data_IF_599787292054
#
_entry.id   IF_599787292054
#
_cell.length_a   1.000
_cell.length_b   1.000
_cell.length_c   1.000
_cell.angle_alpha   90.00
_cell.angle_beta   90.00
_cell.angle_gamma   90.00
#
_symmetry.space_group_name_H-M   'P 1'
#
loop_
_entity.id
_entity.type
_entity.pdbx_description
1 polymer ?
#
# COMPACT_ATOMS: atom_id res chain seq x y z
N UNK A 1 36.59 17.78 -34.49
CA UNK A 1 35.85 17.50 -33.40
C UNK A 1 34.65 18.05 -34.18
N UNK A 2 33.48 17.17 -34.99
CA UNK A 2 32.47 17.01 -35.35
C UNK A 2 31.13 16.93 -34.14
N UNK A 3 30.65 17.26 -33.64
CA UNK A 3 29.49 17.34 -32.83
C UNK A 3 28.62 16.03 -33.57
N UNK A 4 28.45 15.28 -32.84
CA UNK A 4 27.40 13.80 -32.98
C UNK A 4 26.23 14.92 -32.33
N UNK A 5 25.03 14.52 -33.61
CA UNK A 5 23.75 15.61 -33.41
C UNK A 5 23.34 14.53 -32.41
N UNK A 6 22.38 14.74 -31.28
CA UNK A 6 21.63 14.06 -30.35
C UNK A 6 20.63 13.21 -31.13
N UNK A 7 20.27 13.68 -31.95
CA UNK A 7 19.08 12.65 -32.93
C UNK A 7 19.94 11.57 -33.33
N UNK A 8 21.31 11.56 -33.91
CA UNK A 8 22.00 10.44 -34.07
C UNK A 8 22.22 9.43 -33.11
N UNK A 9 22.54 10.09 -31.74
CA UNK A 9 22.52 8.88 -30.91
C UNK A 9 22.12 8.41 -30.47
N UNK A 10 20.65 9.03 -29.81
CA UNK A 10 19.30 7.96 -30.34
C UNK A 10 18.50 7.13 -30.70
N UNK A 11 19.02 7.46 -32.38
CA UNK A 11 18.91 6.92 -33.65
C UNK A 11 20.10 5.73 -33.48
N UNK A 12 20.86 5.46 -33.13
CA UNK A 12 21.93 4.17 -33.17
C UNK A 12 22.01 3.62 -32.14
N UNK A 13 21.01 4.06 -31.17
CA UNK A 13 21.03 3.05 -29.69
C UNK A 13 19.39 2.65 -29.89
N UNK A 14 19.24 3.10 -30.56
CA UNK A 14 17.17 2.57 -31.48
C UNK A 14 17.60 1.38 -32.87
N UNK A 15 18.54 1.39 -33.25
CA UNK A 15 18.92 0.83 -34.57
C UNK A 15 19.72 0.00 -34.73
N UNK A 16 20.13 -0.12 -33.98
CA UNK A 16 21.65 -1.80 -33.23
C UNK A 16 21.41 -2.54 -32.83
N UNK A 17 19.84 -2.62 -32.20
CA UNK A 17 19.62 -4.20 -31.92
C UNK A 17 19.14 -4.70 -33.06
N UNK A 18 19.66 -4.78 -34.52
CA UNK A 18 19.04 -5.29 -35.89
C UNK A 18 19.65 -6.63 -36.62
N UNK A 19 21.06 -5.81 -35.90
CA UNK A 19 21.93 -6.77 -36.90
C UNK A 19 23.44 -6.44 -36.50
N UNK A 20 23.81 -7.32 -35.19
CA UNK A 20 25.05 -8.55 -35.29
C UNK A 20 24.85 -9.13 -33.76
N UNK A 21 24.55 -10.40 -34.74
CA UNK A 21 24.64 -11.30 -33.81
C UNK A 21 26.43 -12.19 -34.03
N UNK A 22 26.96 -11.33 -33.48
CA UNK A 22 28.44 -12.07 -33.01
C UNK A 22 28.34 -12.50 -32.48
N UNK A 23 28.55 -14.03 -32.12
CA UNK A 23 28.24 -15.01 -30.93
C UNK A 23 30.00 -14.93 -30.20
N UNK A 24 29.70 -14.09 -29.18
CA UNK A 24 30.62 -14.57 -28.40
C UNK A 24 30.36 -15.40 -27.58
N UNK A 25 30.86 -16.70 -27.52
CA UNK A 25 30.46 -17.32 -26.19
C UNK A 25 31.00 -16.78 -25.01
N UNK A 26 30.47 -16.29 -24.43
CA UNK A 26 31.10 -15.73 -22.99
C UNK A 26 30.62 -17.14 -21.83
N UNK A 27 31.32 -17.72 -21.74
CA UNK A 27 31.34 -19.14 -21.00
C UNK A 27 29.91 -18.76 -19.83
N UNK A 28 28.86 -18.77 -19.37
CA UNK A 28 28.06 -18.69 -18.03
C UNK A 28 28.42 -20.17 -17.97
N UNK A 29 28.89 -19.53 -16.60
CA UNK A 29 29.06 -20.17 -15.82
C UNK A 29 27.75 -20.86 -15.05
N UNK A 30 27.58 -21.93 -15.64
CA UNK A 30 25.67 -22.67 -14.99
C UNK A 30 26.02 -23.02 -13.33
N UNK A 31 25.73 -21.92 -13.15
CA UNK A 31 25.64 -22.08 -11.38
C UNK A 31 24.22 -23.33 -11.75
N UNK A 32 23.96 -24.56 -11.81
CA UNK A 32 22.86 -25.52 -11.33
C UNK A 32 22.69 -25.02 -10.11
N UNK A 33 21.57 -23.89 -10.48
CA UNK A 33 20.64 -23.52 -9.36
C UNK A 33 19.71 -24.93 -8.87
N UNK A 34 20.32 -25.73 -7.95
CA UNK A 34 19.85 -26.87 -7.47
C UNK A 34 18.03 -26.30 -6.92
N UNK A 35 17.35 -26.56 -7.57
CA UNK A 35 16.10 -26.03 -7.17
C UNK A 35 15.78 -26.26 -5.55
N UNK A 36 15.49 -25.44 -5.02
CA UNK A 36 15.43 -25.62 -3.68
C UNK A 36 13.87 -26.44 -3.21
N UNK A 37 13.58 -27.00 -2.76
CA UNK A 37 12.13 -27.64 -3.35
C UNK A 37 11.42 -26.38 -2.01
N UNK A 38 10.25 -26.65 -3.28
CA UNK A 38 9.26 -25.32 -2.74
C UNK A 38 9.02 -25.52 -1.55
N UNK A 39 9.04 -24.31 -0.52
CA UNK A 39 9.02 -24.23 0.78
C UNK A 39 7.59 -24.41 1.05
N UNK A 40 6.83 -25.21 1.52
CA UNK A 40 5.23 -25.38 2.08
C UNK A 40 4.97 -24.70 3.19
N UNK A 41 4.12 -23.78 2.68
CA UNK A 41 3.37 -22.75 3.52
C UNK A 41 1.92 -23.11 4.22
N UNK A 42 2.36 -24.47 5.07
CA UNK A 42 0.84 -25.05 5.59
C UNK A 42 0.76 -24.80 6.52
N UNK A 43 1.91 -24.48 8.07
CA UNK A 43 2.25 -23.91 9.10
C UNK A 43 2.24 -22.86 9.03
N UNK A 44 1.86 -22.47 10.40
CA UNK A 44 2.39 -20.60 10.89
C UNK A 44 3.90 -20.75 11.17
N UNK A 45 4.60 -22.17 11.74
CA UNK A 45 6.25 -22.40 11.51
C UNK A 45 6.66 -21.70 10.42
N UNK A 46 6.26 -22.42 9.72
CA UNK A 46 6.73 -22.62 7.96
C UNK A 46 6.61 -21.22 7.39
N UNK A 47 5.93 -20.55 7.78
CA UNK A 47 5.49 -19.38 7.20
C UNK A 47 6.46 -18.15 7.75
N UNK A 48 6.41 -18.10 9.02
CA UNK A 48 7.81 -17.43 9.97
C UNK A 48 9.28 -18.03 9.87
N UNK A 49 9.43 -18.52 9.16
CA UNK A 49 10.51 -19.32 9.07
C UNK A 49 11.23 -18.52 7.51
N UNK A 50 10.20 -18.04 6.82
CA UNK A 50 10.58 -17.35 5.58
C UNK A 50 11.42 -16.35 5.98
N UNK A 51 11.37 -15.35 6.60
CA UNK A 51 11.57 -14.12 7.67
C UNK A 51 13.03 -14.50 8.34
N UNK A 52 13.81 -13.87 8.21
CA UNK A 52 15.33 -13.63 8.70
C UNK A 52 15.17 -12.53 10.20
N UNK A 53 14.36 -12.73 10.97
CA UNK A 53 14.21 -11.65 11.97
C UNK A 53 14.42 -12.56 13.32
N UNK A 54 15.42 -11.59 14.02
CA UNK A 54 15.87 -11.93 15.06
C UNK A 54 14.93 -12.89 16.37
N UNK A 55 15.49 -14.06 16.54
CA UNK A 55 14.48 -14.78 17.84
C UNK A 55 14.42 -13.95 18.90
N UNK A 56 14.95 -13.37 19.17
CA UNK A 56 15.25 -12.35 20.68
C UNK A 56 14.19 -11.28 20.80
N UNK A 57 13.12 -11.19 19.35
CA UNK A 57 12.41 -10.37 19.66
C UNK A 57 10.88 -10.41 19.00
N UNK A 58 10.20 -10.16 20.00
CA UNK A 58 8.68 -9.97 19.53
C UNK A 58 8.02 -8.95 19.03
N UNK A 59 7.62 -9.37 17.50
CA UNK A 59 7.77 -8.30 16.30
C UNK A 59 6.33 -7.60 16.07
N UNK A 60 5.86 -6.79 17.11
CA UNK A 60 4.50 -6.24 17.00
C UNK A 60 4.29 -5.18 16.36
N UNK A 61 5.04 -5.15 15.44
CA UNK A 61 5.57 -3.19 14.25
C UNK A 61 5.34 -3.53 13.13
N UNK A 62 4.99 -4.76 12.28
CA UNK A 62 5.54 -5.15 11.32
C UNK A 62 4.31 -4.28 10.15
N UNK A 63 3.40 -3.21 10.29
CA UNK A 63 2.26 -2.68 9.83
C UNK A 63 3.14 -1.38 9.53
N UNK A 64 4.29 -0.84 10.22
CA UNK A 64 5.22 0.58 9.96
C UNK A 64 6.22 -0.46 9.10
N UNK A 65 6.72 -0.87 9.16
CA UNK A 65 8.17 -1.13 8.31
C UNK A 65 8.01 -3.15 8.67
N UNK A 66 7.73 -3.81 7.58
CA UNK A 66 7.88 -5.53 7.34
C UNK A 66 9.57 -5.83 7.37
N UNK A 67 10.05 -7.02 7.16
CA UNK A 67 11.08 -7.69 6.66
C UNK A 67 10.50 -8.55 5.80
N UNK A 68 11.03 -9.04 4.94
CA UNK A 68 10.51 -9.68 3.51
C UNK A 68 10.84 -11.29 3.84
N UNK A 69 10.02 -11.59 3.13
CA UNK A 69 10.20 -13.07 3.16
C UNK A 69 11.31 -13.99 2.48
N UNK A 70 11.71 -15.05 2.55
CA UNK A 70 12.82 -15.63 1.21
C UNK A 70 12.82 -15.34 -0.13
N UNK A 71 11.69 -15.46 -0.48
CA UNK A 71 11.43 -15.80 -1.79
C UNK A 71 11.62 -13.88 -2.46
N UNK A 72 11.33 -12.86 -1.76
CA UNK A 72 11.64 -11.54 -1.67
C UNK A 72 12.78 -11.12 -1.88
N UNK A 73 13.50 -11.61 -1.13
CA UNK A 73 14.89 -11.02 -0.31
C UNK A 73 15.37 -11.80 -1.60
N UNK A 74 15.51 -13.06 -2.37
CA UNK A 74 16.19 -13.85 -2.81
C UNK A 74 16.10 -13.21 -4.41
N UNK A 75 14.61 -12.33 -5.04
CA UNK A 75 14.50 -11.69 -5.82
C UNK A 75 15.46 -10.38 -6.07
N UNK A 76 15.17 -9.31 -4.92
CA UNK A 76 16.04 -8.52 -4.69
C UNK A 76 17.33 -8.63 -5.04
N UNK A 77 18.50 -9.79 -4.30
CA UNK A 77 19.42 -9.80 -4.62
C UNK A 77 20.00 -10.44 -5.89
N UNK A 78 18.72 -11.43 -6.63
CA UNK A 78 19.24 -11.73 -8.12
C UNK A 78 19.01 -10.65 -9.19
N UNK A 79 18.45 -10.02 -8.82
CA UNK A 79 18.29 -8.62 -10.06
C UNK A 79 19.12 -7.42 -9.74
N UNK A 80 19.98 -7.06 -8.38
CA UNK A 80 20.47 -6.46 -7.64
C UNK A 80 22.01 -6.94 -8.62
N UNK A 81 22.03 -7.94 -8.43
CA UNK A 81 23.79 -8.80 -8.93
C UNK A 81 23.45 -9.01 -10.34
N UNK A 82 22.51 -9.43 -11.23
CA UNK A 82 22.32 -9.32 -12.80
C UNK A 82 22.61 -7.49 -12.84
N UNK A 83 21.94 -6.46 -12.69
CA UNK A 83 22.40 -4.79 -12.71
C UNK A 83 23.52 -4.76 -12.63
N UNK A 84 24.44 -5.32 -11.33
CA UNK A 84 25.59 -4.96 -11.19
C UNK A 84 26.51 -5.07 -12.19
N UNK A 85 26.59 -6.69 -12.64
CA UNK A 85 26.85 -7.18 -13.39
C UNK A 85 27.20 -6.94 -15.17
N UNK A 86 25.89 -6.42 -15.51
CA UNK A 86 25.71 -5.62 -16.55
C UNK A 86 24.67 -4.64 -16.84
N UNK A 87 24.69 -3.37 -16.27
CA UNK A 87 23.25 -2.67 -15.66
C UNK A 87 22.89 -2.34 -17.40
N UNK A 88 23.03 -1.82 -18.45
CA UNK A 88 22.65 -1.73 -19.38
C UNK A 88 21.25 -3.27 -20.18
N UNK A 89 22.34 -4.20 -20.49
CA UNK A 89 21.86 -5.17 -20.96
C UNK A 89 20.94 -6.04 -20.42
N UNK A 90 21.37 -5.84 -19.12
CA UNK A 90 20.51 -6.94 -17.74
C UNK A 90 19.15 -5.98 -17.69
N UNK A 91 19.05 -5.01 -17.68
CA UNK A 91 17.76 -4.11 -17.68
C UNK A 91 17.61 -3.93 -19.22
N UNK A 92 17.36 -3.99 -20.05
CA UNK A 92 16.77 -3.98 -21.73
C UNK A 92 16.53 -5.65 -21.27
N UNK A 93 16.90 -6.19 -20.99
CA UNK A 93 16.30 -7.87 -20.85
C UNK A 93 15.22 -7.99 -19.89
N UNK A 94 15.22 -7.63 -19.28
CA UNK A 94 14.18 -7.20 -17.96
C UNK A 94 13.31 -6.49 -17.75
N UNK A 95 13.44 -5.23 -17.77
CA UNK A 95 12.47 -4.12 -17.40
C UNK A 95 11.29 -4.79 -17.87
N UNK A 96 10.81 -4.88 -19.10
CA UNK A 96 8.88 -5.07 -19.77
C UNK A 96 8.81 -6.29 -19.07
N UNK A 97 9.20 -7.50 -19.29
CA UNK A 97 9.13 -8.23 -18.23
C UNK A 97 8.64 -8.31 -17.06
N UNK A 98 9.65 -7.72 -16.53
CA UNK A 98 9.55 -7.53 -14.52
C UNK A 98 8.30 -6.93 -14.52
N UNK A 99 8.31 -5.60 -15.21
CA UNK A 99 7.20 -4.43 -15.05
C UNK A 99 5.39 -5.51 -14.90
N UNK A 100 5.65 -6.24 -16.14
CA UNK A 100 4.49 -6.75 -16.87
C UNK A 100 4.05 -8.02 -15.30
N UNK A 101 5.29 -8.51 -15.10
CA UNK A 101 5.05 -9.60 -14.04
C UNK A 101 4.94 -8.96 -12.79
N UNK A 102 5.21 -7.74 -12.48
CA UNK A 102 4.64 -7.39 -11.12
C UNK A 102 3.19 -6.45 -11.44
N UNK A 103 3.01 -6.21 -12.96
CA UNK A 103 0.96 -5.66 -12.50
C UNK A 103 0.11 -7.11 -12.66
N UNK A 104 0.55 -8.27 -13.34
CA UNK A 104 0.09 -9.36 -13.16
C UNK A 104 -0.77 -9.93 -11.84
N UNK A 105 1.06 -10.26 -11.05
CA UNK A 105 0.81 -10.79 -9.93
C UNK A 105 -0.26 -9.64 -8.86
N UNK A 106 -0.24 -8.50 -9.12
CA UNK A 106 -0.78 -7.22 -8.46
C UNK A 106 -2.18 -7.35 -8.66
N UNK A 107 -2.52 -7.55 -10.04
CA UNK A 107 -3.97 -7.78 -10.79
C UNK A 107 -4.82 -8.95 -10.21
N UNK A 108 -3.91 -10.51 -9.89
CA UNK A 108 -4.45 -11.86 -9.56
C UNK A 108 -4.97 -11.08 -8.45
N UNK A 109 -3.85 -10.58 -7.55
CA UNK A 109 -4.56 -10.59 -5.97
C UNK A 109 -5.39 -9.69 -5.49
N UNK A 110 -5.32 -8.76 -6.41
CA UNK A 110 -6.76 -7.93 -6.36
C UNK A 110 -7.73 -8.23 -7.27
N UNK A 111 -7.83 -8.89 -8.21
CA UNK A 111 -8.84 -9.65 -8.72
C UNK A 111 -9.62 -8.37 -9.65
N UNK A 112 -8.41 -7.71 -10.11
CA UNK A 112 -8.76 -6.22 -11.46
C UNK A 112 -8.18 -6.63 -12.36
N UNK A 113 -8.04 -5.88 -14.01
CA UNK A 113 -6.87 -5.66 -14.74
C UNK A 113 -6.10 -5.07 -14.64
N UNK A 114 -4.40 -5.52 -14.79
CA UNK A 114 -3.33 -5.10 -14.34
C UNK A 114 -3.36 -3.78 -15.51
N UNK A 115 -4.34 -3.29 -16.87
CA UNK A 115 -4.34 -1.80 -16.97
C UNK A 115 -4.96 -1.02 -16.03
N UNK A 116 -5.46 -1.60 -15.23
CA UNK A 116 -6.02 -0.15 -14.12
C UNK A 116 -4.59 -0.19 -12.86
N UNK A 117 -3.88 -0.79 -12.91
CA UNK A 117 -2.78 -0.43 -11.53
C UNK A 117 -1.94 0.77 -12.38
N UNK A 118 -1.59 1.46 -11.52
CA UNK A 118 -0.13 2.40 -11.81
C UNK A 118 0.88 1.67 -10.70
N UNK A 119 2.49 1.50 -10.82
CA UNK A 119 3.31 1.41 -9.58
C UNK A 119 3.36 3.12 -9.23
N UNK A 120 3.74 3.39 -8.10
CA UNK A 120 4.72 3.55 -7.50
C UNK A 120 5.68 3.39 -6.02
N UNK A 121 6.01 4.42 -5.76
CA UNK A 121 7.69 3.86 -4.30
C UNK A 121 6.82 3.72 -3.34
N UNK A 122 5.69 4.47 -2.87
CA UNK A 122 4.78 4.44 -1.63
C UNK A 122 3.64 4.89 -1.44
N UNK A 123 2.89 4.70 -0.24
CA UNK A 123 1.56 5.26 -0.40
C UNK A 123 1.45 6.45 -0.41
N UNK A 124 2.39 7.37 0.63
CA UNK A 124 2.38 9.04 0.09
C UNK A 124 2.90 9.41 -1.23
N UNK A 125 3.57 8.86 -1.59
CA UNK A 125 3.45 9.00 -3.46
C UNK A 125 3.07 8.84 -4.22
N UNK A 126 1.81 7.88 -3.93
CA UNK A 126 0.81 7.30 -5.00
C UNK A 126 -0.78 8.44 -4.65
N UNK A 127 -0.52 8.59 -3.37
CA UNK A 127 -1.45 9.73 -2.78
C UNK A 127 -0.97 11.28 -3.58
N UNK A 128 -0.02 11.51 -3.43
CA UNK A 128 0.65 12.61 -4.07
C UNK A 128 0.65 12.77 -5.45
N UNK A 129 0.59 11.50 -6.15
CA UNK A 129 0.06 11.72 -7.74
C UNK A 129 -1.31 11.80 -7.82
N UNK A 130 -1.65 11.00 -7.10
CA UNK A 130 -3.52 10.44 -7.57
C UNK A 130 -4.20 12.30 -7.14
N UNK A 131 -3.66 12.66 -5.57
CA UNK A 131 -4.68 13.96 -5.31
C UNK A 131 -4.06 15.17 -6.21
N UNK A 132 -2.80 14.94 -6.98
CA UNK A 132 -2.10 15.96 -7.52
C UNK A 132 -2.42 16.00 -8.90
N UNK A 133 -3.20 15.06 -9.05
CA UNK A 133 -3.73 14.83 -11.27
C UNK A 133 -5.25 14.66 -11.05
N UNK A 134 -6.03 14.76 -10.18
CA UNK A 134 -7.66 14.71 -10.01
C UNK A 134 -7.96 15.88 -10.56
N UNK A 135 -8.46 16.23 -11.08
CA UNK A 135 -9.44 17.07 -12.45
C UNK A 135 -10.84 17.79 -11.15
N UNK A 136 -9.87 19.18 -10.67
CA UNK A 136 -11.18 19.51 -9.57
C UNK A 136 -11.26 20.87 -9.86
N UNK A 137 -11.91 21.90 -10.05
CA UNK A 137 -12.33 23.01 -10.38
C UNK A 137 -12.70 23.57 -8.96
N UNK A 138 -12.37 25.67 -9.15
CA UNK A 138 -11.85 26.36 -8.06
C UNK A 138 -13.50 26.10 -6.99
N UNK A 139 -14.69 26.14 -7.81
CA UNK A 139 -15.72 25.73 -7.41
C UNK A 139 -16.28 24.65 -6.31
N UNK A 140 -15.37 24.01 -6.49
CA UNK A 140 -15.40 22.30 -6.16
C UNK A 140 -14.97 22.07 -4.42
N UNK A 141 -14.92 21.25 -3.73
CA UNK A 141 -14.71 20.60 -2.72
C UNK A 141 -13.91 19.09 -2.53
N UNK A 142 -13.40 19.29 -1.49
CA UNK A 142 -12.61 17.77 -1.26
C UNK A 142 -12.92 17.53 0.28
N UNK A 143 -13.83 16.40 0.33
CA UNK A 143 -14.22 16.20 1.53
C UNK A 143 -13.27 15.22 1.85
N UNK A 144 -12.54 14.93 3.13
CA UNK A 144 -11.99 14.15 4.00
C UNK A 144 -12.60 14.08 5.59
N UNK A 145 -11.37 13.54 6.16
CA UNK A 145 -11.88 13.29 7.76
C UNK A 145 -10.60 13.77 8.48
N UNK A 146 -11.27 13.96 10.04
CA UNK A 146 -10.24 14.42 10.89
C UNK A 146 -9.41 13.50 11.36
N UNK A 147 -9.58 12.10 11.03
CA UNK A 147 -8.53 10.72 11.49
C UNK A 147 -7.62 10.64 10.15
N UNK A 148 -7.28 11.45 8.99
CA UNK A 148 -6.76 10.70 8.13
C UNK A 148 -4.95 10.75 8.67
N UNK A 149 -4.25 10.09 7.74
CA UNK A 149 -2.80 10.37 8.00
C UNK A 149 -2.29 11.54 7.40
N UNK A 150 -1.29 12.29 7.65
CA UNK A 150 -0.58 13.48 7.41
C UNK A 150 -0.57 13.69 6.19
N UNK A 151 -0.15 12.09 5.02
CA UNK A 151 0.06 12.28 3.50
C UNK A 151 -1.26 12.55 3.16
N UNK A 152 -2.47 11.90 3.33
CA UNK A 152 -3.52 12.13 2.80
C UNK A 152 -3.73 13.75 2.45
N UNK A 153 -3.70 13.91 4.19
CA UNK A 153 -4.49 15.33 4.27
C UNK A 153 -3.04 16.53 3.95
N UNK A 154 -2.36 16.19 3.76
CA UNK A 154 -1.15 17.51 3.08
C UNK A 154 -0.96 17.49 1.72
N UNK A 155 -1.42 16.18 0.98
CA UNK A 155 -1.63 15.27 -0.72
C UNK A 155 -3.34 16.67 -1.11
N UNK A 156 -4.23 16.69 -0.22
CA UNK A 156 -5.41 16.89 -0.44
C UNK A 156 -5.35 18.57 -0.64
N UNK A 157 -4.62 19.10 0.91
CA UNK A 157 -4.51 20.42 1.09
C UNK A 157 -3.49 21.12 -0.48
N UNK A 158 -2.44 20.42 -0.48
CA UNK A 158 -1.43 21.25 -1.66
C UNK A 158 -2.50 21.05 -3.20
N UNK A 159 -3.11 20.07 -3.36
CA UNK A 159 -4.29 20.05 -4.48
C UNK A 159 -5.00 21.16 -4.51
N UNK A 160 -5.56 21.53 -3.46
CA UNK A 160 -7.06 22.71 -3.26
C UNK A 160 -6.10 23.88 -3.54
N UNK A 161 -4.80 24.05 -2.92
CA UNK A 161 -3.96 25.53 -2.99
C UNK A 161 -3.76 26.09 -4.55
N UNK A 162 -3.41 24.60 -5.08
CA UNK A 162 -2.98 25.02 -6.95
C UNK A 162 -4.15 24.81 -7.99
N UNK A 163 -5.34 24.50 -7.58
CA UNK A 163 -6.58 24.87 -7.96
C UNK A 163 -7.52 26.06 -7.66
N UNK A 164 -7.08 25.89 -6.30
CA UNK A 164 -8.66 27.24 -5.46
C UNK A 164 -9.46 26.47 -5.15
N UNK A 165 -9.62 25.15 -5.10
CA UNK A 165 -10.90 24.06 -4.34
C UNK A 165 -10.70 24.56 -2.84
N UNK A 166 -11.72 23.62 -2.28
CA UNK A 166 -11.99 23.87 -0.64
C UNK A 166 -11.38 22.66 -0.39
N UNK A 167 -10.87 22.55 0.86
CA UNK A 167 -10.55 21.20 1.83
C UNK A 167 -11.57 21.17 3.21
N UNK A 168 -12.44 20.48 2.91
CA UNK A 168 -13.42 20.10 4.54
C UNK A 168 -13.08 18.59 5.30
N UNK A 169 -12.65 18.73 6.38
CA UNK A 169 -12.51 17.77 7.22
C UNK A 169 -13.77 17.67 8.48
N UNK A 170 -13.62 16.24 8.19
CA UNK A 170 -15.01 16.06 9.36
C UNK A 170 -14.70 14.64 10.56
N UNK A 171 -15.21 15.12 11.38
CA UNK A 171 -15.06 13.83 12.49
C UNK A 171 -16.38 13.05 12.17
N UNK A 172 -15.93 11.45 12.00
CA UNK A 172 -16.47 10.64 11.17
C UNK A 172 -17.41 9.89 12.32
N UNK A 173 -17.51 10.34 13.80
CA UNK A 173 -17.99 9.42 14.86
C UNK A 173 -17.78 10.23 15.97
N UNK A 174 -18.71 10.35 17.03
CA UNK A 174 -18.45 11.33 18.35
C UNK A 174 -18.00 10.18 19.33
N UNK A 175 -17.90 8.87 19.55
CA UNK A 175 -16.99 8.35 20.28
C UNK A 175 -16.56 6.91 19.83
N UNK A 176 -15.27 6.85 20.14
CA UNK A 176 -14.65 5.37 19.40
C UNK A 176 -15.08 3.91 19.99
N UNK A 177 -15.99 4.03 21.40
CA UNK A 177 -15.98 3.15 22.24
C UNK A 177 -17.67 2.45 21.57
N UNK A 178 -18.40 3.77 21.14
CA UNK A 178 -19.69 3.35 20.85
C UNK A 178 -19.93 3.31 19.48
N UNK A 179 -19.04 3.51 18.64
CA UNK A 179 -19.16 3.95 17.25
C UNK A 179 -19.68 2.75 16.04
N UNK A 180 -20.46 3.36 15.32
CA UNK A 180 -21.34 2.06 14.77
C UNK A 180 -20.92 2.15 13.12
N UNK A 181 -21.29 0.87 12.41
CA UNK A 181 -21.18 0.92 10.85
C UNK A 181 -21.77 2.00 10.14
N UNK A 182 -23.42 1.53 10.64
CA UNK A 182 -24.08 3.35 10.15
C UNK A 182 -24.01 4.52 10.72
N UNK A 183 -23.09 4.51 11.62
CA UNK A 183 -23.01 6.15 11.87
C UNK A 183 -21.72 6.33 10.97
N UNK A 184 -21.04 5.25 10.74
CA UNK A 184 -19.54 6.58 9.99
C UNK A 184 -20.27 6.84 8.62
N UNK A 185 -21.18 5.99 8.74
CA UNK A 185 -21.86 5.79 6.97
C UNK A 185 -22.67 7.01 7.00
N UNK A 186 -23.61 7.18 7.35
CA UNK A 186 -24.48 8.20 7.53
C UNK A 186 -23.67 9.69 8.03
N UNK A 187 -22.52 9.59 8.79
CA UNK A 187 -22.12 10.67 8.82
C UNK A 187 -21.12 11.21 7.80
N UNK A 188 -20.42 10.15 6.94
CA UNK A 188 -19.85 10.61 5.49
C UNK A 188 -21.04 11.15 4.69
N UNK A 189 -22.20 10.41 4.42
CA UNK A 189 -22.90 10.77 3.66
C UNK A 189 -24.09 11.89 3.85
N UNK A 190 -24.05 12.66 4.25
CA UNK A 190 -25.07 13.80 5.25
C UNK A 190 -24.40 14.84 5.03
N UNK A 191 -22.33 14.63 4.87
CA UNK A 191 -21.63 16.14 4.26
C UNK A 191 -21.60 15.92 3.14
N UNK A 192 -21.48 14.48 2.31
CA UNK A 192 -21.35 15.12 1.14
C UNK A 192 -22.31 16.67 -0.14
N UNK A 193 -21.64 16.76 -0.24
CA UNK A 193 -22.70 18.24 -0.49
C UNK A 193 -23.08 17.99 -2.36
N UNK A 194 -23.67 19.07 -2.87
CA UNK A 194 -23.41 18.80 -4.25
C UNK A 194 -22.22 19.25 -5.05
N UNK A 195 -21.58 20.22 -4.64
CA UNK A 195 -20.22 20.37 -4.99
C UNK A 195 -18.87 19.62 -4.48
N UNK A 196 -19.64 18.50 -4.00
CA UNK A 196 -18.17 17.53 -3.17
C UNK A 196 -18.14 17.36 -4.12
N UNK A 197 -16.57 17.30 -4.93
CA UNK A 197 -16.02 16.75 -6.37
C UNK A 197 -14.95 15.14 -5.76
N UNK A 198 -14.39 15.48 -4.51
CA UNK A 198 -13.29 14.14 -3.91
C UNK A 198 -13.93 14.08 -2.49
N UNK A 199 -13.67 12.89 -1.83
CA UNK A 199 -13.92 12.09 -1.41
C UNK A 199 -12.95 11.12 -0.97
N UNK A 200 -12.51 11.65 0.56
CA UNK A 200 -10.94 11.11 0.46
C UNK A 200 -10.84 10.16 1.94
N UNK A 201 -10.73 8.91 2.15
CA UNK A 201 -10.77 8.70 3.21
C UNK A 201 -9.31 7.03 3.24
N UNK A 202 -9.44 6.98 5.10
CA UNK A 202 -8.32 6.10 5.14
C UNK A 202 -9.01 4.72 5.53
N UNK A 203 -9.18 3.96 4.93
CA UNK A 203 -9.47 2.47 5.03
C UNK A 203 -9.39 1.77 6.74
N UNK A 204 -8.65 1.81 7.13
CA UNK A 204 -8.23 1.43 8.64
C UNK A 204 -7.04 2.76 9.33
N UNK A 205 -7.54 2.98 10.06
CA UNK A 205 -7.04 4.55 10.45
C UNK A 205 -5.40 4.22 11.77
N UNK A 206 -4.47 4.23 11.35
CA UNK A 206 -3.27 4.65 12.38
C UNK A 206 -3.67 4.74 13.50
N UNK A 207 -4.36 5.88 13.77
CA UNK A 207 -4.69 6.24 14.97
C UNK A 207 -4.77 5.23 16.16
N UNK A 208 -6.06 4.50 15.21
CA UNK A 208 -7.23 4.30 16.40
C UNK A 208 -6.88 2.43 16.24
N UNK A 209 -6.74 2.28 14.81
CA UNK A 209 -7.21 0.53 14.40
C UNK A 209 -8.64 0.53 14.08
N UNK A 210 -9.44 1.81 13.53
CA UNK A 210 -10.99 1.61 13.19
C UNK A 210 -10.72 1.13 12.06
N UNK A 211 -11.74 0.22 11.55
CA UNK A 211 -11.42 0.06 10.19
C UNK A 211 -13.05 0.76 9.86
N UNK A 212 -12.84 1.30 8.83
CA UNK A 212 -14.45 2.01 7.64
C UNK A 212 -14.81 0.89 7.28
N UNK A 213 -16.36 1.30 6.90
CA UNK A 213 -17.22 0.59 6.35
C UNK A 213 -16.66 0.87 4.38
N UNK A 214 -15.74 0.68 3.96
CA UNK A 214 -15.85 1.26 2.29
C UNK A 214 -16.63 0.90 1.70
N UNK A 215 -17.51 -0.37 1.74
CA UNK A 215 -18.12 -1.14 0.41
C UNK A 215 -19.52 -0.35 0.60
N UNK A 216 -20.08 -0.34 2.22
CA UNK A 216 -21.36 0.72 2.40
C UNK A 216 -21.42 2.18 2.02
N UNK A 217 -19.95 2.70 2.40
CA UNK A 217 -19.84 4.21 1.90
C UNK A 217 -19.75 4.06 0.89
N UNK A 218 -18.97 3.33 -0.29
CA UNK A 218 -18.95 3.67 -1.62
C UNK A 218 -20.74 3.58 -2.27
N UNK A 219 -21.33 2.38 -1.62
CA UNK A 219 -22.90 2.19 -2.30
C UNK A 219 -23.57 3.68 -1.97
N UNK A 220 -23.13 3.83 -0.79
CA UNK A 220 -24.14 5.44 -0.40
C UNK A 220 -23.75 6.68 -0.87
N UNK A 221 -22.08 6.49 -1.65
CA UNK A 221 -21.56 7.66 -2.52
C UNK A 221 -22.29 7.55 -3.93
N UNK A 222 -22.43 6.21 -4.60
CA UNK A 222 -22.83 5.84 -5.73
C UNK A 222 -24.46 6.39 -5.97
N UNK A 223 -24.72 6.14 -5.10
CA UNK A 223 -26.77 6.37 -4.61
C UNK A 223 -26.78 8.28 -5.21
N UNK A 224 -25.40 8.44 -4.58
CA UNK A 224 -25.61 10.53 -4.34
C UNK A 224 -25.75 10.85 -6.14
N UNK A 225 -24.57 9.76 -6.36
CA UNK A 225 -24.05 10.12 -8.00
C UNK A 225 -24.70 9.73 -9.21
N UNK A 226 -26.19 9.12 -9.06
CA UNK A 226 -27.16 8.80 -9.64
C UNK A 226 -27.56 9.96 -10.57
N UNK A 227 -28.08 11.32 -9.34
CA UNK A 227 -28.51 12.36 -9.79
C UNK A 227 -27.49 13.67 -10.14
N UNK A 228 -26.41 13.30 -10.51
CA UNK A 228 -25.23 14.23 -10.94
C UNK A 228 -24.88 13.93 -12.29
N UNK A 229 -24.79 14.86 -12.27
CA UNK A 229 -23.49 15.06 -14.12
C UNK A 229 -22.16 14.24 -13.27
N UNK A 230 -21.54 13.55 -15.20
CA UNK A 230 -20.27 13.22 -14.90
C UNK A 230 -19.58 13.87 -14.44
N UNK A 231 -19.14 14.85 -14.32
CA UNK A 231 -18.39 16.41 -14.47
C UNK A 231 -18.10 16.67 -12.61
N UNK A 232 -19.37 16.54 -12.07
CA UNK A 232 -19.72 17.04 -10.81
C UNK A 232 -19.96 15.71 -9.91
N UNK A 233 -19.87 14.47 -10.60
CA UNK A 233 -19.49 13.01 -9.31
C UNK A 233 -18.73 13.10 -8.78
N UNK A 234 -18.78 12.63 -7.40
CA UNK A 234 -18.16 12.77 -6.63
C UNK A 234 -17.12 11.13 -6.57
N UNK A 235 -15.68 11.45 -6.55
CA UNK A 235 -14.33 10.35 -7.10
C UNK A 235 -14.62 10.21 -5.30
N UNK A 236 -14.47 8.97 -5.01
CA UNK A 236 -14.22 8.06 -3.78
C UNK A 236 -12.99 7.37 -3.86
N UNK A 237 -11.69 8.24 -3.06
CA UNK A 237 -10.60 7.65 -3.19
C UNK A 237 -10.41 7.11 -1.80
N UNK A 238 -9.61 5.85 -1.55
CA UNK A 238 -9.12 5.31 -0.41
C UNK A 238 -7.93 5.47 -0.08
N UNK A 239 -7.29 5.16 0.85
CA UNK A 239 -5.95 5.10 1.75
C UNK A 239 -6.30 3.43 2.33
N UNK A 240 -5.57 2.69 1.35
CA UNK A 240 -5.74 1.03 1.22
C UNK A 240 -4.61 0.76 2.13
N UNK A 241 -3.96 1.51 2.64
CA UNK A 241 -2.26 0.75 2.73
C UNK A 241 -2.23 -0.29 4.55
N UNK A 242 -3.15 -0.01 5.24
CA UNK A 242 -3.62 -1.17 6.26
C UNK A 242 -4.90 -2.12 6.27
N UNK A 243 -5.16 -1.75 5.09
CA UNK A 243 -6.46 -3.38 4.28
C UNK A 243 -5.51 -3.96 4.23
N UNK A 244 -5.28 -3.39 2.47
CA UNK A 244 -4.00 -3.92 1.54
C UNK A 244 -3.24 -5.19 2.31
N UNK A 245 -3.15 -6.43 2.27
CA UNK A 245 -2.50 -8.06 2.84
C UNK A 245 -3.31 -7.96 4.67
N UNK A 246 -4.11 -8.03 5.01
CA UNK A 246 -4.86 -8.04 5.75
C UNK A 246 -6.58 -8.16 5.59
N UNK A 247 -7.25 -7.67 4.92
CA UNK A 247 -8.14 -7.77 4.67
C UNK A 247 -8.36 -8.56 3.47
N UNK A 248 -9.60 -9.67 3.69
CA UNK A 248 -9.90 -10.51 2.41
C UNK A 248 -10.62 -9.77 1.66
N UNK A 249 -10.67 -8.94 0.08
CA UNK A 249 -11.35 -8.17 -0.20
C UNK A 249 -11.31 -8.84 -2.13
N UNK A 250 -11.67 -8.34 -2.83
CA UNK A 250 -11.20 -7.94 -4.51
C UNK A 250 -12.17 -6.43 -4.52
N UNK A 251 -11.48 -5.49 -5.21
CA UNK A 251 -11.19 -4.49 -5.84
C UNK A 251 -12.49 -4.09 -6.56
N UNK A 252 -13.26 -4.96 -7.49
CA UNK A 252 -14.48 -4.94 -8.29
C UNK A 252 -15.60 -4.86 -7.07
N UNK A 253 -15.61 -5.04 -5.71
CA UNK A 253 -16.55 -5.66 -5.14
C UNK A 253 -16.57 -4.25 -3.90
N UNK A 254 -15.25 -3.69 -3.71
CA UNK A 254 -14.94 -2.44 -2.85
C UNK A 254 -15.85 -1.42 -3.24
N UNK A 255 -16.24 -1.11 -4.41
CA UNK A 255 -17.06 0.26 -4.88
C UNK A 255 -16.06 1.51 -5.09
N UNK A 256 -14.73 1.88 -4.28
CA UNK A 256 -14.36 2.84 -4.44
C UNK A 256 -14.04 3.09 -6.00
N UNK A 257 -13.50 4.84 -5.85
CA UNK A 257 -13.06 4.68 -7.80
C UNK A 257 -11.35 5.00 -8.15
N UNK A 258 -11.15 5.17 -6.14
CA UNK A 258 -8.73 4.45 -6.45
C UNK A 258 -8.24 4.03 -5.01
N UNK A 259 -7.63 3.48 -5.27
CA UNK A 259 -7.50 2.64 -3.45
C UNK A 259 -5.97 3.10 -3.83
N UNK A 260 -5.02 3.42 -3.09
CA UNK A 260 -3.47 3.75 -3.27
C UNK A 260 -2.99 2.57 -1.57
N UNK A 261 -1.96 2.15 -1.97
CA UNK A 261 -1.34 1.18 -0.99
C UNK A 261 -0.11 1.43 -1.32
N UNK A 262 1.01 1.20 0.03
CA UNK A 262 2.20 1.01 -0.47
C UNK A 262 2.75 -0.70 0.21
N UNK A 263 3.24 -1.41 -0.57
CA UNK A 263 3.05 -2.86 -0.29
C UNK A 263 4.20 -2.89 0.67
N UNK A 264 5.60 -2.32 1.25
CA UNK A 264 6.48 -2.78 2.22
C UNK A 264 5.82 -2.91 3.57
N UNK A 265 4.51 -2.63 4.20
CA UNK A 265 3.94 -3.07 5.40
C UNK A 265 3.82 -4.83 5.51
N UNK A 266 2.09 -4.93 5.56
CA UNK A 266 1.30 -5.76 5.78
C UNK A 266 1.60 -6.99 4.03
N UNK A 267 1.88 -6.62 2.98
CA UNK A 267 2.22 -7.57 2.12
C UNK A 267 3.86 -7.78 1.96
N UNK A 268 4.06 -7.40 2.73
CA UNK A 268 5.86 -7.44 2.57
C UNK A 268 6.62 -7.31 1.56
N UNK A 269 6.40 -6.53 0.72
CA UNK A 269 7.01 -6.42 -0.27
C UNK A 269 8.16 -5.26 -0.14
N UNK A 270 8.92 -5.15 -1.38
CA UNK A 270 10.13 -4.57 -0.94
C UNK A 270 9.77 -2.92 -0.80
N UNK A 271 10.45 -2.73 0.26
CA UNK A 271 10.88 -0.80 0.32
C UNK A 271 10.81 -0.22 -0.64
N UNK A 272 10.51 1.04 -0.83
CA UNK A 272 10.44 1.82 -1.97
C UNK A 272 9.06 1.28 -3.12
N UNK A 273 8.27 0.44 -2.66
CA UNK A 273 7.11 -0.06 -3.83
C UNK A 273 5.63 0.22 -3.53
N UNK A 274 4.86 0.56 -3.84
CA UNK A 274 3.28 0.52 -3.94
C UNK A 274 2.32 0.91 -5.38
N UNK A 275 1.08 0.69 -5.14
CA UNK A 275 0.56 0.65 -6.29
C UNK A 275 -1.15 2.17 -5.82
N UNK A 276 -1.35 2.60 -7.17
CA UNK A 276 -2.49 3.19 -7.25
C UNK A 276 -3.25 2.36 -8.12
N UNK A 277 -4.52 1.99 -8.21
CA UNK A 277 -5.46 1.16 -8.47
C UNK A 277 -6.71 2.78 -9.08
N UNK A 278 -7.20 2.43 -10.31
CA UNK A 278 -7.89 3.38 -10.62
C UNK A 278 -9.20 2.36 -11.19
N UNK A 279 -9.84 2.28 -11.03
CA UNK A 279 -11.51 2.18 -11.59
C UNK A 279 -11.56 2.28 -12.95
N UNK A 280 -11.88 1.42 -14.02
CA UNK A 280 -11.35 2.15 -15.70
C UNK A 280 -12.20 3.25 -16.27
N UNK A 281 -13.03 3.30 -15.59
CA UNK A 281 -14.34 4.58 -15.50
C UNK A 281 -13.82 5.96 -14.99
N UNK A 282 -12.95 5.33 -13.41
CA UNK A 282 -12.54 6.82 -12.88
C UNK A 282 -11.15 7.59 -13.38
N UNK A 283 -10.31 6.46 -14.14
CA UNK A 283 -8.96 6.53 -14.87
C UNK A 283 -9.07 8.34 -15.61
N UNK A 284 -9.70 8.59 -16.49
CA UNK A 284 -10.29 9.84 -17.07
C UNK A 284 -9.93 11.02 -16.35
N UNK A 285 -10.81 11.11 -14.87
CA UNK A 285 -10.50 12.54 -14.26
C UNK A 285 -9.42 12.55 -13.96
N UNK A 286 -8.17 11.50 -13.84
CA UNK A 286 -6.93 11.89 -13.31
C UNK A 286 -5.95 12.10 -14.64
N UNK A 287 -4.98 13.08 -14.14
CA UNK A 287 -4.04 13.59 -15.19
C UNK A 287 -2.30 13.02 -14.31
N UNK A 288 -1.69 12.70 -15.35
CA UNK A 288 -0.38 12.41 -14.49
C UNK A 288 0.61 13.92 -14.60
N UNK A 289 1.31 13.78 -13.09
CA UNK A 289 1.56 15.13 -12.93
C UNK A 289 3.64 14.66 -13.19
N UNK A 290 3.82 13.53 -13.53
CA UNK A 290 4.80 13.44 -13.23
C UNK A 290 5.36 12.45 -14.96
N UNK A 291 6.33 12.87 -15.85
CA UNK A 291 6.25 11.79 -17.00
C UNK A 291 6.62 10.33 -17.23
N UNK A 292 5.69 9.89 -17.83
CA UNK A 292 6.21 8.16 -17.32
C UNK A 292 7.27 7.71 -18.17
N UNK A 293 8.32 6.79 -18.03
CA UNK A 293 9.16 6.17 -19.25
C UNK A 293 8.90 5.26 -19.80
N UNK A 294 7.14 4.71 -19.69
CA UNK A 294 7.07 3.49 -20.95
C UNK A 294 7.22 3.45 -22.32
N UNK A 295 7.82 2.62 -22.58
CA UNK A 295 8.44 2.77 -24.61
C UNK A 295 7.27 3.06 -25.27
N UNK A 296 6.19 2.63 -25.10
CA UNK A 296 4.91 2.92 -26.13
C UNK A 296 4.49 4.62 -26.20
N UNK A 297 4.85 5.34 -24.81
CA UNK A 297 4.55 7.11 -24.24
C UNK A 297 5.71 7.37 -25.09
N UNK A 298 7.51 6.67 -25.08
CA UNK A 298 8.05 7.22 -25.97
C UNK A 298 7.88 7.83 -27.52
N UNK A 299 7.84 6.21 -27.85
CA UNK A 299 7.63 6.08 -29.28
C UNK A 299 6.88 7.53 -29.87
N UNK A 300 4.87 7.49 -29.35
CA UNK A 300 4.32 8.53 -29.01
C UNK A 300 5.10 9.65 -29.30
N UNK A 301 5.78 9.63 -28.44
CA UNK A 301 6.70 11.38 -28.62
C UNK A 301 7.21 11.71 -29.28
N UNK A 302 8.03 10.92 -29.78
CA UNK A 302 9.66 10.51 -30.89
C UNK A 302 8.72 10.57 -31.97
N UNK A 303 7.16 10.37 -32.20
CA UNK A 303 6.14 10.10 -33.53
C UNK A 303 6.66 9.26 -34.46
N UNK A 304 7.03 7.95 -33.76
CA UNK A 304 7.56 6.80 -34.19
C UNK A 304 6.12 5.75 -34.28
N UNK A 305 5.16 6.46 -33.48
CA UNK A 305 3.70 5.59 -33.37
C UNK A 305 2.99 6.75 -33.57
N UNK A 306 1.47 6.75 -34.09
CA UNK A 306 0.65 7.79 -34.05
C UNK A 306 0.15 7.45 -32.86
N UNK A 307 -0.64 8.59 -31.83
CA UNK A 307 -1.07 9.07 -30.91
C UNK A 307 -2.15 7.78 -30.99
N UNK A 308 -1.65 7.06 -29.75
CA UNK A 308 -2.59 6.12 -29.43
C UNK A 308 -3.16 6.38 -27.86
N UNK A 309 -4.50 6.11 -27.69
CA UNK A 309 -5.20 6.37 -26.12
C UNK A 309 -4.19 4.96 -24.79
N UNK A 310 -3.01 5.52 -24.74
CA UNK A 310 -2.31 4.50 -23.48
C UNK A 310 -3.69 4.54 -22.70
N UNK A 311 -3.99 3.90 -21.66
CA UNK A 311 -4.46 3.40 -20.35
C UNK A 311 -3.95 4.92 -19.24
N UNK A 312 -4.47 5.16 -18.68
CA UNK A 312 -3.88 6.60 -17.73
C UNK A 312 -3.17 6.02 -16.61
N UNK A 313 -3.35 4.83 -16.28
CA UNK A 313 -2.44 4.23 -14.89
C UNK A 313 -0.89 4.04 -15.89
N UNK A 314 -1.17 3.37 -17.09
CA UNK A 314 0.66 3.74 -17.72
C UNK A 314 0.84 5.09 -17.66
N UNK A 315 0.42 6.23 -17.95
CA UNK A 315 1.22 7.91 -17.64
C UNK A 315 1.02 7.98 -16.25
N UNK A 316 0.32 7.26 -15.09
CA UNK A 316 0.54 7.49 -13.84
C UNK A 316 1.53 6.80 -13.03
N UNK A 317 2.09 5.49 -13.76
CA UNK A 317 3.41 5.35 -13.57
C UNK A 317 4.65 6.23 -13.61
N UNK A 318 5.55 6.65 -12.65
CA UNK A 318 5.98 7.67 -12.63
C UNK A 318 7.37 6.89 -13.50
N UNK A 319 7.75 7.71 -14.68
CA UNK A 319 9.38 7.14 -15.05
C UNK A 319 10.52 7.73 -14.03
N UNK A 320 11.39 7.53 -14.71
CA UNK A 320 12.87 7.79 -14.02
C UNK A 320 13.59 6.43 -13.42
N UNK A 321 14.81 6.53 -13.56
CA UNK A 321 15.79 5.28 -12.87
C UNK A 321 15.72 5.13 -11.01
N UNK A 322 14.63 4.18 -10.59
CA UNK A 322 14.83 3.83 -8.94
C UNK A 322 15.47 2.71 -9.12
N UNK A 323 14.66 1.68 -7.73
CA UNK A 323 15.79 1.30 -7.42
C UNK A 323 14.71 -0.57 -8.53
N UNK A 324 15.63 -0.68 -9.24
CA UNK A 324 14.66 -1.72 -10.10
C UNK A 324 14.55 -2.96 -9.61
N UNK A 325 15.46 -3.38 -8.88
CA UNK A 325 15.57 -4.56 -7.72
C UNK A 325 14.34 -5.17 -6.60
N UNK A 326 13.78 -3.57 -6.61
CA UNK A 326 13.04 -3.70 -5.25
C UNK A 326 11.77 -3.76 -6.32
N UNK A 327 11.74 -3.10 -6.80
CA UNK A 327 10.31 -3.05 -8.13
C UNK A 327 9.91 -4.42 -8.63
N UNK A 328 10.89 -5.11 -9.07
CA UNK A 328 10.39 -6.07 -10.11
C UNK A 328 10.76 -7.52 -9.01
N UNK A 329 10.88 -7.62 -7.61
CA UNK A 329 11.06 -8.36 -6.62
C UNK A 329 9.65 -8.34 -5.99
N UNK A 330 8.69 -7.07 -6.89
CA UNK A 330 6.63 -6.74 -5.55
C UNK A 330 6.40 -8.35 -6.22
N UNK A 331 6.76 -8.63 -7.58
CA UNK A 331 5.16 -9.42 -7.71
C UNK A 331 5.65 -10.82 -6.53
N UNK A 332 7.01 -11.28 -6.13
CA UNK A 332 6.71 -12.12 -5.04
C UNK A 332 6.35 -11.94 -3.72
N UNK A 333 6.47 -11.13 -3.75
CA UNK A 333 5.27 -10.51 -2.29
C UNK A 333 3.96 -10.69 -2.98
N UNK A 334 3.16 -10.49 -3.16
CA UNK A 334 2.04 -10.81 -3.99
C UNK A 334 2.00 -12.94 -3.82
N UNK A 335 2.93 -13.38 -4.86
CA UNK A 335 2.68 -14.15 -5.07
C UNK A 335 2.86 -15.27 -3.48
N UNK A 336 3.53 -14.60 -2.74
CA UNK A 336 4.02 -15.41 -1.40
C UNK A 336 2.34 -15.60 -0.29
N UNK A 337 1.58 -13.95 -0.36
CA UNK A 337 0.40 -13.91 0.27
C UNK A 337 -0.55 -14.79 -0.57
N UNK A 338 -0.49 -14.94 -1.61
CA UNK A 338 -1.73 -15.48 -2.52
C UNK A 338 -1.22 -16.97 -2.14
N UNK A 339 0.47 -18.00 -1.93
CA UNK A 339 0.52 -18.92 -1.33
C UNK A 339 -0.04 -19.54 -0.41
N UNK A 340 0.12 -18.76 0.54
CA UNK A 340 -0.63 -18.56 1.88
C UNK A 340 -1.87 -18.65 2.08
N UNK A 341 -2.82 -17.63 0.94
CA UNK A 341 -4.37 -17.43 0.43
C UNK A 341 -4.63 -16.56 1.71
N UNK A 342 -5.28 -15.58 0.95
CA UNK A 342 -5.59 -14.65 1.31
C UNK A 342 -6.73 -14.46 2.79
N UNK A 343 -8.19 -15.33 2.54
CA UNK A 343 -8.36 -15.46 3.50
C UNK A 343 -7.92 -16.20 4.89
N UNK A 344 -6.65 -17.38 5.12
CA UNK A 344 -6.02 -17.77 6.19
C UNK A 344 -5.02 -16.74 6.56
N UNK A 345 -5.07 -15.90 5.84
CA UNK A 345 -3.53 -14.74 6.30
C UNK A 345 -4.71 -13.65 7.07
N UNK A 346 -6.15 -13.45 6.59
CA UNK A 346 -6.89 -12.36 7.13
C UNK A 346 -7.70 -12.75 8.60
N UNK A 347 -7.90 -14.66 8.54
CA UNK A 347 -8.41 -15.01 9.63
C UNK A 347 -7.06 -14.82 10.73
N UNK A 348 -5.70 -15.35 10.28
CA UNK A 348 -4.61 -15.50 11.84
C UNK A 348 -4.15 -13.90 12.22
N UNK A 349 -4.37 -13.13 11.10
CA UNK A 349 -4.07 -11.52 11.44
C UNK A 349 -5.39 -11.15 12.63
N UNK A 350 -6.88 -11.69 12.39
CA UNK A 350 -8.23 -11.28 12.92
C UNK A 350 -7.91 -12.44 14.71
N UNK A 351 -7.32 -13.69 14.66
CA UNK A 351 -7.34 -14.24 15.56
C UNK A 351 -6.25 -13.34 16.78
N UNK A 352 -5.17 -13.21 16.37
CA UNK A 352 -4.07 -12.66 17.06
C UNK A 352 -4.58 -11.51 17.45
N UNK A 353 -5.14 -10.53 17.12
CA UNK A 353 -5.54 -9.54 17.42
C UNK A 353 -6.88 -9.12 18.35
N UNK A 354 -7.68 -10.10 18.08
CA UNK A 354 -8.55 -10.67 19.31
C UNK A 354 -8.76 -11.28 20.00
N UNK A 355 -7.38 -11.75 20.70
CA UNK A 355 -6.78 -12.35 21.45
C UNK A 355 -6.03 -10.80 22.71
N UNK A 356 -5.47 -10.45 21.60
CA UNK A 356 -4.50 -9.35 22.47
C UNK A 356 -5.22 -8.50 22.57
N UNK A 357 -6.24 -7.92 21.94
CA UNK A 357 -7.91 -6.62 22.47
C UNK A 357 -8.23 -7.46 23.68
N UNK A 358 -8.99 -8.65 23.69
CA UNK A 358 -9.58 -9.11 24.78
C UNK A 358 -8.59 -9.39 25.96
N UNK A 359 -7.79 -10.05 25.55
CA UNK A 359 -6.55 -9.49 27.02
C UNK A 359 -6.45 -8.24 27.89
N UNK A 360 -6.12 -7.41 27.09
CA UNK A 360 -6.36 -5.69 26.99
C UNK A 360 -7.47 -5.14 27.85
N UNK A 361 -8.86 -5.68 27.64
CA UNK A 361 -10.00 -4.80 27.96
C UNK A 361 -9.94 -5.59 29.49
N UNK A 362 -9.35 -6.82 30.01
CA UNK A 362 -9.43 -7.14 31.43
C UNK A 362 -8.43 -6.37 32.46
N UNK A 363 -7.44 -5.43 32.01
CA UNK A 363 -6.65 -4.77 32.63
C UNK A 363 -7.02 -3.53 33.18
N UNK A 364 -7.50 -3.38 34.29
CA UNK A 364 -7.90 -2.35 34.80
C UNK A 364 -7.10 -0.88 34.78
N UNK A 365 -5.80 -0.75 34.99
CA UNK A 365 -4.92 -0.04 33.90
C UNK A 365 -4.66 0.28 32.49
N UNK A 366 -5.50 -0.44 32.00
CA UNK A 366 -5.35 -0.21 30.56
C UNK A 366 -6.92 0.42 29.90
N UNK A 367 -6.67 1.18 28.92
CA UNK A 367 -7.91 2.03 28.01
C UNK A 367 -7.27 1.28 26.57
N UNK A 368 -8.30 0.39 25.95
CA UNK A 368 -8.27 0.36 24.95
C UNK A 368 -8.41 0.98 23.95
N UNK A 369 -8.59 1.74 22.90
CA UNK A 369 -8.74 2.69 21.79
C UNK A 369 -9.20 1.82 20.44
N UNK A 370 -9.01 0.62 20.06
CA UNK A 370 -9.34 -0.04 19.06
C UNK A 370 -10.84 -0.47 19.29
N UNK A 371 -11.55 -0.61 18.36
CA UNK A 371 -12.76 -1.19 18.68
C UNK A 371 -12.55 -3.27 18.64
N UNK A 372 -13.65 -3.23 19.57
CA UNK A 372 -13.16 -4.45 19.88
C UNK A 372 -14.28 -5.13 18.99
N UNK A 373 -14.95 -5.05 18.69
CA UNK A 373 -15.72 -5.73 16.78
C UNK A 373 -14.44 -5.79 15.79
N UNK A 374 -15.04 -7.33 15.22
CA UNK A 374 -13.85 -6.81 13.75
C UNK A 374 -14.62 -6.69 13.27
N UNK A 375 -15.52 -6.12 12.57
CA UNK A 375 -16.24 -5.61 11.59
C UNK A 375 -15.65 -4.17 11.47
N UNK A 376 -15.42 -3.22 12.81
CA UNK A 376 -14.71 -2.51 12.91
C UNK A 376 -13.15 -2.39 13.39
N UNK A 377 -12.67 -2.81 13.03
CA UNK A 377 -11.13 -3.13 13.36
C UNK A 377 -10.64 -4.29 12.72
N UNK A 378 -8.86 -3.35 12.00
CA UNK A 378 -8.60 -4.43 11.65
C UNK A 378 -6.74 -4.81 11.69
N UNK A 379 -5.65 -5.29 12.47
CA UNK A 379 -4.33 -5.53 12.32
C UNK A 379 -3.99 -4.82 13.25
N UNK A 380 -4.58 -3.43 13.95
CA UNK A 380 -3.44 -2.84 14.19
C UNK A 380 -4.19 -2.25 15.39
N UNK A 381 -4.00 -2.77 17.38
CA UNK A 381 -4.36 -2.32 18.54
C UNK A 381 -3.72 -0.91 19.45
N UNK A 382 -4.78 -0.41 19.49
CA UNK A 382 -3.98 1.24 19.92
C UNK A 382 -4.68 1.17 21.41
N UNK A 383 -3.75 1.25 22.61
CA UNK A 383 -3.97 1.49 23.79
C UNK A 383 -2.91 2.15 24.70
N UNK A 384 -3.42 2.73 25.63
CA UNK A 384 -2.99 3.20 27.03
C UNK A 384 -2.96 2.51 28.03
N UNK A 385 -1.91 3.06 29.19
CA UNK A 385 -1.40 2.26 30.07
C UNK A 385 -1.73 3.43 31.50
N UNK A 386 -2.73 3.25 32.11
CA UNK A 386 -2.60 4.69 33.62
C UNK A 386 -0.90 4.86 33.95
N UNK A 387 -0.89 6.19 34.02
CA UNK A 387 0.44 6.99 34.41
C UNK A 387 1.43 6.92 33.91
N UNK A 388 0.92 6.57 32.60
CA UNK A 388 2.47 6.02 31.59
C UNK A 388 2.18 6.87 30.03
N UNK A 389 2.56 7.45 29.72
CA UNK A 389 2.48 7.91 28.45
C UNK A 389 3.17 7.45 27.67
N UNK A 390 2.45 6.89 26.35
CA UNK A 390 2.43 6.05 24.86
C UNK A 390 4.07 5.38 24.89
N UNK A 391 4.90 6.74 25.20
CA UNK A 391 6.40 6.84 24.32
C UNK A 391 7.24 5.93 25.97
N UNK A 392 6.72 5.86 27.23
CA UNK A 392 7.24 5.23 28.52
C UNK A 392 7.01 3.61 28.58
N UNK A 393 5.12 3.32 27.56
CA UNK A 393 4.72 1.99 27.31
C UNK A 393 5.82 1.22 26.24
N UNK A 394 5.96 2.12 25.51
CA UNK A 394 6.96 1.67 24.23
C UNK A 394 8.49 0.90 24.01
N UNK A 395 9.04 2.11 25.24
CA UNK A 395 10.00 1.60 25.81
C UNK A 395 10.30 0.77 26.99
N UNK A 396 9.35 0.69 27.92
CA UNK A 396 9.50 -0.73 28.61
C UNK A 396 9.08 -2.08 27.91
N UNK A 397 8.15 -2.22 27.00
CA UNK A 397 7.89 -2.86 26.24
C UNK A 397 9.17 -3.54 25.23
N UNK A 398 9.96 -2.49 25.01
CA UNK A 398 11.15 -2.55 24.55
C UNK A 398 12.41 -3.23 24.87
N UNK A 399 12.14 -2.91 26.23
CA UNK A 399 13.30 -3.50 27.46
C UNK A 399 13.43 -4.61 27.30
N UNK A 400 11.94 -5.17 27.64
CA UNK A 400 10.91 -6.65 27.43
C UNK A 400 11.71 -7.75 25.81
N UNK A 401 11.92 -7.16 24.98
CA UNK A 401 12.47 -7.24 24.01
C UNK A 401 10.69 -7.77 22.71
N UNK A 402 10.04 -6.24 23.28
CA UNK A 402 8.71 -6.38 22.65
C UNK A 402 9.05 -5.17 21.89
N UNK A 403 8.62 -5.28 20.12
CA UNK A 403 8.64 -4.34 19.58
C UNK A 403 7.25 -3.11 19.31
N UNK A 404 7.44 -2.59 19.90
CA UNK A 404 5.89 -1.68 19.12
C UNK A 404 5.89 -0.64 18.78
N UNK A 405 4.92 0.34 18.56
CA UNK A 405 5.15 2.05 17.91
C UNK A 405 4.21 2.68 18.92
N UNK A 406 4.59 4.00 18.68
CA UNK A 406 3.76 4.95 19.00
C UNK A 406 3.00 6.06 17.72
N UNK A 407 1.55 6.24 17.85
CA UNK A 407 0.82 6.75 17.03
C UNK A 407 1.56 8.34 16.51
N UNK A 408 1.48 8.46 15.34
CA UNK A 408 2.10 9.57 15.14
C UNK A 408 1.32 11.01 14.59
N UNK A 409 0.55 10.85 15.75
CA UNK A 409 -0.68 11.67 15.71
C UNK A 409 -0.37 12.95 17.30
N UNK A 410 -1.68 14.06 17.18
CA UNK A 410 -1.74 14.45 18.67
C UNK A 410 -2.10 14.02 19.48
N UNK A 411 -3.10 12.86 19.14
CA UNK A 411 -3.24 12.19 20.59
C UNK A 411 -2.13 10.74 20.05
N UNK A 412 -1.54 10.33 21.13
CA UNK A 412 -0.72 9.51 21.46
C UNK A 412 -0.76 7.98 21.76
N UNK A 413 -1.00 7.27 20.93
CA UNK A 413 -1.13 6.05 21.70
C UNK A 413 -0.47 4.99 21.89
N UNK A 414 0.23 3.83 22.70
CA UNK A 414 0.60 2.52 22.43
C UNK A 414 0.13 1.76 21.29
N UNK A 415 0.77 1.35 20.32
CA UNK A 415 0.42 0.41 19.16
C UNK A 415 1.49 -1.08 18.86
N UNK A 416 0.38 -1.69 18.88
CA UNK A 416 0.59 -3.19 18.78
C UNK A 416 -0.03 -3.79 17.58
N UNK A 417 0.51 -4.78 16.56
CA UNK A 417 -0.21 -5.30 15.25
C UNK A 417 0.53 -6.53 15.20
N UNK A 418 0.05 -7.65 16.00
CA UNK A 418 0.26 -8.78 15.87
C UNK A 418 -0.67 -9.21 14.36
N UNK A 419 0.66 -10.22 13.96
CA UNK A 419 0.62 -10.51 12.07
C UNK A 419 0.93 -12.12 11.82
N UNK A 420 1.46 -12.31 10.95
CA UNK A 420 1.68 -13.66 10.30
C UNK A 420 3.18 -13.95 10.96
N UNK A 421 3.57 -13.03 11.58
CA UNK A 421 5.16 -13.63 12.37
C UNK A 421 4.64 -13.43 13.28
N UNK A 422 3.50 -13.95 13.94
CA UNK A 422 3.46 -13.56 15.32
C UNK A 422 2.95 -15.24 16.12
N UNK A 423 2.65 -15.57 16.83
CA UNK A 423 2.51 -16.83 17.66
C UNK A 423 1.09 -16.57 19.40
N UNK A 424 0.68 -17.25 19.13
CA UNK A 424 -0.28 -16.76 20.45
C UNK A 424 0.30 -16.79 21.72
N UNK A 425 1.60 -17.85 21.80
CA UNK A 425 2.41 -17.69 22.82
C UNK A 425 2.88 -15.89 23.18
N UNK A 426 3.55 -15.64 22.00
CA UNK A 426 4.11 -14.27 22.30
C UNK A 426 2.98 -13.24 22.20
N UNK A 427 1.91 -13.59 21.56
CA UNK A 427 0.54 -12.59 22.48
C UNK A 427 0.17 -12.92 24.47
N UNK A 428 0.35 -14.20 24.89
CA UNK A 428 0.82 -14.49 26.44
C UNK A 428 1.75 -13.65 26.34
N UNK A 429 2.86 -13.51 26.12
CA UNK A 429 3.85 -13.15 26.80
C UNK A 429 3.67 -11.17 27.03
N UNK A 430 3.27 -10.94 25.75
CA UNK A 430 2.68 -9.70 25.82
C UNK A 430 1.96 -9.11 26.74
N UNK A 431 0.67 -9.52 26.51
CA UNK A 431 -0.35 -9.51 27.87
C UNK A 431 0.35 -9.37 28.96
N UNK A 432 0.89 -10.64 29.63
CA UNK A 432 1.70 -10.80 30.93
C UNK A 432 2.72 -9.43 31.33
N UNK A 433 3.84 -8.89 29.85
CA UNK A 433 4.38 -7.99 30.17
C UNK A 433 3.69 -6.66 30.71
N UNK A 434 2.46 -6.55 29.49
CA UNK A 434 1.83 -5.16 29.53
C UNK A 434 0.92 -5.00 31.47
N UNK A 435 0.20 -6.06 31.37
CA UNK A 435 -0.09 -6.61 32.96
C UNK A 435 0.77 -6.01 34.52
N UNK A 436 2.16 -5.82 33.47
CA UNK A 436 3.41 -5.69 35.08
C UNK A 436 3.95 -3.99 34.91
N UNK A 437 3.35 -3.38 33.50
CA UNK A 437 3.52 -2.63 33.80
C UNK A 437 2.41 -1.05 34.67
N UNK A 438 3.18 -0.66 35.42
CA UNK A 438 2.79 0.29 36.53
C UNK A 438 3.54 1.70 36.63
N UNK A 439 3.16 2.68 36.77
CA UNK A 439 3.42 3.96 36.97
C UNK A 439 4.97 4.02 37.97
#
# INVERSE_FOLDING_TARGET
MSSIDRRDFLARSGLALGAALLTVEVPLLKTDAMATPAVKLDTWESIRGQFALSPNLIHMSGFFLASHPASVREAIEQHRRGLDADPIGYWFEQEKKQEMAVLRAAADYLAVDPIEIALTDSTTMGLGLLYGGLRIRKDQEILTTIHDHYSTETSLRLRAERTGATVRQIPLYKSLTSVTRNELIDTLVQQVRPHTRIVAVTWVHSSTGLKLPIHGMAEAIAKINRTRLEQDRAIFCVDGVHALGVEDFRLSEVGCDFLVAGTHKWMFGPRGTGLIWGHKHAWPVAQATIPTFNAEAYDIWMKITPPKGLPMSVYMTPGGFHSFEHRWALDEAFKFHQAIGKTRVTHRIYELNQQLKQGLVKMSHVTLHTPLSQDLSAGIVCFEVAGLSARQVVERLRKRSINGSVTPYAAQYARLAPGLLNSTEEIETVLKAIQNLRS
#
